data_IF_019833741955
#
_entry.id   IF_019833741955
#
_cell.length_a   1.000
_cell.length_b   1.000
_cell.length_c   1.000
_cell.angle_alpha   90.00
_cell.angle_beta   90.00
_cell.angle_gamma   90.00
#
_symmetry.space_group_name_H-M   'P 1'
#
loop_
_entity.id
_entity.type
_entity.pdbx_description
1 polymer ?
#
# COMPACT_ATOMS: atom_id res chain seq x y z
N UNK A 1 4.25 20.24 -0.90
CA UNK A 1 4.67 19.62 0.30
C UNK A 1 5.75 19.24 0.42
N UNK A 2 6.75 19.78 0.93
CA UNK A 2 8.29 19.47 0.43
C UNK A 2 8.79 18.39 2.09
N UNK A 3 9.15 17.47 1.55
CA UNK A 3 9.65 16.20 3.09
C UNK A 3 10.82 17.13 3.24
N UNK A 4 11.55 16.96 4.73
CA UNK A 4 12.77 16.96 5.35
C UNK A 4 12.62 15.83 6.52
N UNK A 5 14.23 15.82 6.63
CA UNK A 5 14.62 15.40 7.89
C UNK A 5 15.61 16.21 9.25
N UNK A 6 15.43 17.66 8.66
CA UNK A 6 15.60 18.41 9.70
C UNK A 6 14.22 18.60 10.89
N UNK A 7 14.79 18.11 11.92
CA UNK A 7 14.03 18.55 13.01
C UNK A 7 13.73 19.75 13.49
N UNK A 8 14.53 20.68 13.33
CA UNK A 8 14.43 22.12 13.49
C UNK A 8 12.98 22.24 13.05
N UNK A 9 12.27 22.00 12.17
CA UNK A 9 11.56 22.68 11.27
C UNK A 9 10.14 21.59 12.30
N UNK A 10 10.44 20.75 12.82
CA UNK A 10 9.33 20.39 12.98
C UNK A 10 8.62 21.20 14.69
N UNK A 11 8.89 21.79 14.88
CA UNK A 11 8.13 23.12 15.51
C UNK A 11 7.91 23.85 15.32
N UNK A 12 7.47 24.34 13.76
CA UNK A 12 6.41 24.97 12.50
C UNK A 12 6.10 23.94 11.36
N UNK A 13 6.35 23.04 11.18
CA UNK A 13 5.52 22.45 10.36
C UNK A 13 4.82 20.91 10.64
N UNK A 14 4.72 20.22 9.99
CA UNK A 14 3.72 19.13 10.38
C UNK A 14 4.58 17.42 10.35
N UNK A 15 4.79 17.06 11.58
CA UNK A 15 5.88 16.01 11.44
C UNK A 15 5.06 14.30 11.52
N UNK A 16 5.98 13.94 10.71
CA UNK A 16 5.15 12.16 11.01
C UNK A 16 5.93 12.26 12.07
N UNK A 17 4.84 11.43 13.44
CA UNK A 17 4.98 11.54 14.58
C UNK A 17 5.20 9.66 14.69
N UNK A 18 4.80 8.99 14.27
CA UNK A 18 4.85 7.40 14.35
C UNK A 18 4.53 6.97 12.81
N UNK A 19 4.69 5.84 12.60
CA UNK A 19 3.81 5.04 11.88
C UNK A 19 4.01 3.21 12.15
N UNK A 20 3.42 2.76 11.50
CA UNK A 20 2.94 0.79 11.85
C UNK A 20 2.20 0.34 10.54
N UNK A 21 2.74 -0.66 10.45
CA UNK A 21 2.69 -1.64 8.89
C UNK A 21 2.10 -2.95 9.61
N UNK A 22 1.31 -3.73 9.35
CA UNK A 22 1.00 -4.98 9.40
C UNK A 22 0.42 -5.57 8.54
N UNK A 23 0.00 -7.23 8.44
CA UNK A 23 -0.04 -8.18 7.61
C UNK A 23 -1.50 -8.71 8.12
N UNK A 24 -2.79 -8.80 7.66
CA UNK A 24 -4.02 -10.07 8.51
C UNK A 24 -3.79 -11.37 8.39
N UNK A 25 -2.45 -11.93 7.40
CA UNK A 25 -2.43 -12.83 7.49
C UNK A 25 -3.46 -14.00 6.75
N UNK A 26 -4.59 -13.36 6.39
CA UNK A 26 -6.40 -14.09 6.29
C UNK A 26 -6.25 -14.44 4.84
N UNK A 27 -6.93 -13.05 4.00
CA UNK A 27 -6.61 -13.85 2.49
C UNK A 27 -5.87 -12.69 1.58
N UNK A 28 -5.51 -13.18 0.32
CA UNK A 28 -5.05 -11.79 -0.54
C UNK A 28 -5.90 -10.74 -1.19
N UNK A 29 -7.15 -11.53 -1.24
CA UNK A 29 -8.23 -10.02 -1.56
C UNK A 29 -9.07 -9.57 -0.40
N UNK A 30 -9.34 -10.61 0.38
CA UNK A 30 -10.49 -10.20 1.81
C UNK A 30 -10.09 -10.00 2.67
N UNK A 31 -10.25 -8.64 3.27
CA UNK A 31 -9.81 -7.93 4.60
C UNK A 31 -9.72 -8.98 5.99
N UNK A 32 -9.34 -8.81 7.68
CA UNK A 32 -9.43 -9.33 8.50
C UNK A 32 -10.99 -8.96 8.76
N UNK A 33 -11.50 -10.17 9.03
CA UNK A 33 -13.30 -9.88 9.87
C UNK A 33 -12.66 -9.11 11.06
N UNK A 34 -11.51 -9.23 11.71
CA UNK A 34 -11.76 -9.37 13.16
C UNK A 34 -11.21 -7.69 13.55
N UNK A 35 -10.38 -7.09 12.28
CA UNK A 35 -9.51 -5.51 12.42
C UNK A 35 -8.64 -5.94 13.11
N UNK A 36 -8.11 -6.80 13.78
CA UNK A 36 -6.82 -7.09 14.08
C UNK A 36 -5.59 -6.33 13.47
N UNK A 37 -5.28 -6.36 12.32
CA UNK A 37 -4.16 -6.71 11.55
C UNK A 37 -3.69 -5.03 11.71
N UNK A 38 -5.09 -4.08 11.16
CA UNK A 38 -5.17 -2.68 11.17
C UNK A 38 -5.01 -2.21 12.91
N UNK A 39 -5.33 -2.90 13.50
CA UNK A 39 -5.39 -2.25 14.77
C UNK A 39 -4.24 -2.56 15.32
N UNK A 40 -3.46 -3.49 15.22
CA UNK A 40 -2.26 -3.81 15.69
C UNK A 40 -1.47 -2.42 14.81
N UNK A 41 -1.41 -2.22 13.64
CA UNK A 41 -1.21 -1.07 12.89
C UNK A 41 -0.91 0.27 13.56
N UNK A 42 -2.36 0.64 13.72
CA UNK A 42 -2.63 2.10 14.48
C UNK A 42 -2.00 1.74 15.82
N UNK A 43 -2.09 0.63 16.52
CA UNK A 43 -1.31 0.74 17.84
C UNK A 43 -0.42 0.95 17.90
N UNK A 44 1.04 0.09 17.02
CA UNK A 44 2.02 0.55 16.62
C UNK A 44 2.71 2.07 16.52
N UNK A 45 2.09 3.08 15.22
CA UNK A 45 1.55 3.99 15.34
C UNK A 45 1.58 5.15 16.18
N UNK A 46 0.64 4.52 17.10
CA UNK A 46 0.18 5.38 18.35
C UNK A 46 1.51 5.37 19.32
N UNK A 47 2.16 4.25 19.58
CA UNK A 47 3.09 3.90 20.48
C UNK A 47 4.66 4.64 20.07
N UNK A 48 4.99 4.54 18.94
CA UNK A 48 5.99 5.30 18.48
C UNK A 48 5.46 6.62 18.24
N UNK A 49 4.30 7.38 18.05
CA UNK A 49 4.28 8.92 17.97
C UNK A 49 4.53 9.69 19.84
N UNK A 50 4.37 8.10 20.68
CA UNK A 50 3.74 8.59 22.03
C UNK A 50 2.84 8.85 22.47
N UNK A 51 1.94 8.80 21.56
CA UNK A 51 0.64 9.64 21.66
C UNK A 51 -0.72 7.98 22.42
N UNK A 52 -1.83 8.53 23.30
CA UNK A 52 -2.98 7.76 23.29
C UNK A 52 -4.31 8.34 22.40
N UNK A 53 -5.20 7.03 22.34
CA UNK A 53 -5.91 7.70 21.23
C UNK A 53 -6.77 8.71 20.93
N UNK A 54 -6.99 9.53 22.36
CA UNK A 54 -7.78 10.55 22.80
C UNK A 54 -6.40 11.76 22.61
N UNK A 55 -5.60 12.04 21.96
CA UNK A 55 -5.07 12.74 21.90
C UNK A 55 -5.28 12.61 20.04
N UNK A 56 -6.22 12.27 19.50
CA UNK A 56 -6.24 11.71 18.13
C UNK A 56 -7.20 12.77 17.80
N UNK A 57 -6.89 13.70 17.34
CA UNK A 57 -8.51 14.53 16.71
C UNK A 57 -8.79 14.54 15.57
N UNK A 58 -8.48 13.51 14.66
CA UNK A 58 -9.24 13.23 13.27
C UNK A 58 -8.10 12.33 13.02
N UNK A 59 -9.65 11.08 12.22
CA UNK A 59 -9.17 9.97 11.61
C UNK A 59 -9.47 9.90 10.16
N UNK A 60 -8.41 9.72 9.06
CA UNK A 60 -8.35 9.84 7.65
C UNK A 60 -8.39 8.10 7.52
N UNK A 61 -9.35 7.15 7.95
CA UNK A 61 -9.19 6.08 7.01
C UNK A 61 -8.95 5.81 5.66
N UNK A 62 -8.72 4.49 5.82
CA UNK A 62 -9.05 3.53 3.93
C UNK A 62 -10.30 4.12 3.69
N UNK A 63 -11.07 3.75 4.04
CA UNK A 63 -12.57 4.53 3.52
C UNK A 63 -12.97 4.03 1.98
N UNK A 64 -13.04 2.59 1.56
CA UNK A 64 -13.34 2.60 0.26
C UNK A 64 -14.94 2.82 -0.15
N UNK A 65 -15.19 2.69 0.42
CA UNK A 65 -16.77 2.31 0.49
C UNK A 65 -17.17 1.14 0.00
N UNK A 66 -16.36 -0.02 0.45
CA UNK A 66 -16.28 -1.20 0.29
C UNK A 66 -16.83 -1.99 1.55
N UNK A 67 -18.06 -2.63 1.51
CA UNK A 67 -18.77 -3.38 2.35
C UNK A 67 -17.16 -4.25 3.36
N UNK A 68 -16.63 -5.06 3.08
CA UNK A 68 -16.11 -5.77 3.97
C UNK A 68 -14.65 -5.09 4.28
N UNK A 69 -14.24 -4.18 3.46
CA UNK A 69 -13.21 -3.04 4.24
C UNK A 69 -13.80 -1.86 5.00
N UNK A 70 -14.94 -1.49 4.65
CA UNK A 70 -15.34 -0.21 5.25
C UNK A 70 -15.97 -1.50 7.54
N UNK A 71 -16.75 -2.49 7.17
CA UNK A 71 -16.64 -3.03 8.27
C UNK A 71 -15.27 -3.29 8.91
N UNK A 72 -14.49 -4.05 8.31
CA UNK A 72 -12.98 -4.46 8.89
C UNK A 72 -12.42 -2.82 9.50
N UNK A 73 -12.02 -1.83 8.98
CA UNK A 73 -12.31 -0.18 9.55
C UNK A 73 -12.80 0.39 10.98
N UNK A 74 -14.00 -0.21 11.09
CA UNK A 74 -14.87 0.38 11.67
C UNK A 74 -14.59 -0.67 13.41
N UNK A 75 -14.02 -1.75 12.88
CA UNK A 75 -13.71 -2.68 13.89
C UNK A 75 -12.37 -2.41 14.48
N UNK A 76 -11.50 -2.05 13.37
CA UNK A 76 -10.17 -1.79 14.12
C UNK A 76 -10.04 -0.05 14.94
N UNK A 77 -10.56 0.94 14.48
CA UNK A 77 -11.16 2.03 15.14
C UNK A 77 -11.94 1.79 16.84
N UNK A 78 -12.85 0.66 16.77
CA UNK A 78 -13.24 0.52 18.00
C UNK A 78 -12.32 -0.28 18.82
N UNK A 79 -11.55 -1.13 18.44
CA UNK A 79 -10.54 -1.57 19.16
C UNK A 79 -9.38 -0.94 19.40
N UNK A 80 -9.03 0.78 19.16
CA UNK A 80 -8.16 1.23 19.42
C UNK A 80 -8.91 2.56 20.41
N UNK A 81 -10.14 2.28 20.28
CA UNK A 81 -10.79 3.60 20.77
C UNK A 81 -11.13 4.72 19.95
N UNK A 82 -11.09 4.46 19.08
CA UNK A 82 -11.13 5.51 18.08
C UNK A 82 -12.60 5.92 17.40
N UNK A 83 -13.45 5.43 17.66
CA UNK A 83 -14.85 5.21 17.25
C UNK A 83 -15.52 6.91 17.05
N UNK A 84 -15.32 7.57 18.40
CA UNK A 84 -15.73 8.81 18.23
C UNK A 84 -15.12 10.03 17.89
N UNK A 85 -14.05 9.55 17.74
CA UNK A 85 -12.90 10.47 16.79
C UNK A 85 -13.33 11.20 15.57
N UNK A 86 -13.59 12.50 15.43
CA UNK A 86 -14.11 12.65 13.84
C UNK A 86 -13.39 12.35 12.10
N UNK A 87 -13.76 11.30 11.67
CA UNK A 87 -13.44 10.59 10.38
C UNK A 87 -13.58 11.30 9.17
N UNK A 88 -12.84 11.54 8.14
CA UNK A 88 -13.16 11.69 6.74
C UNK A 88 -13.37 10.31 5.56
N UNK A 89 -13.36 10.79 4.60
CA UNK A 89 -12.97 9.50 3.77
C UNK A 89 -13.07 10.96 2.17
N UNK A 90 -11.76 10.28 1.39
CA UNK A 90 -11.65 11.49 0.61
C UNK A 90 -11.77 10.93 -1.02
N UNK A 91 -12.08 9.58 -0.85
CA UNK A 91 -12.15 8.79 -2.21
C UNK A 91 -13.30 8.99 -3.05
N UNK A 92 -14.70 9.75 -2.25
CA UNK A 92 -15.48 9.98 -2.59
C UNK A 92 -15.36 11.49 -3.64
N UNK A 93 -14.54 12.03 -3.48
CA UNK A 93 -14.20 13.06 -4.64
C UNK A 93 -13.08 13.05 -5.64
N UNK A 94 -12.28 11.99 -5.46
CA UNK A 94 -11.42 12.05 -6.59
C UNK A 94 -11.20 10.70 -7.00
N UNK A 95 -11.58 9.67 -6.63
CA UNK A 95 -11.61 8.04 -6.76
C UNK A 95 -10.52 7.49 -5.72
N UNK A 96 -10.62 6.27 -5.95
CA UNK A 96 -9.54 5.23 -5.44
C UNK A 96 -8.29 5.30 -6.05
N UNK A 97 -7.23 6.38 -5.98
CA UNK A 97 -5.63 6.31 -6.79
C UNK A 97 -5.23 5.12 -6.75
N UNK A 98 -5.48 3.98 -6.27
CA UNK A 98 -4.37 3.07 -6.28
C UNK A 98 -2.96 2.94 -4.70
N UNK A 99 -2.49 2.68 -5.75
CA UNK A 99 -1.12 3.29 -4.99
C UNK A 99 -1.01 4.37 -4.99
N UNK A 100 -0.92 5.38 -5.20
CA UNK A 100 -0.85 6.82 -5.02
C UNK A 100 -1.55 7.06 -3.82
N UNK A 101 -2.82 6.56 -3.05
CA UNK A 101 -3.81 6.82 -2.36
C UNK A 101 -3.40 6.95 -0.70
N UNK A 102 -2.38 6.77 -0.60
CA UNK A 102 -1.50 7.03 0.56
C UNK A 102 -1.12 8.37 0.82
N UNK A 103 0.03 8.77 -0.19
CA UNK A 103 0.53 10.12 -0.69
C UNK A 103 -0.26 11.13 -0.56
N UNK A 104 -1.45 10.67 -1.28
CA UNK A 104 -2.30 11.84 -1.88
C UNK A 104 -3.30 12.34 -0.89
N UNK A 105 -4.10 11.59 0.14
CA UNK A 105 -4.72 11.54 1.03
C UNK A 105 -4.50 11.82 2.38
N UNK A 106 -3.16 11.42 2.56
CA UNK A 106 -1.84 12.07 3.72
C UNK A 106 -1.51 13.64 3.70
N UNK A 107 -1.16 14.39 1.99
CA UNK A 107 -1.23 15.72 2.30
C UNK A 107 -2.37 16.58 2.44
N UNK A 108 -3.52 15.77 2.25
CA UNK A 108 -5.15 16.48 2.40
C UNK A 108 -5.28 16.48 3.38
N UNK A 109 -5.15 15.37 4.96
CA UNK A 109 -5.02 15.33 5.44
C UNK A 109 -4.23 16.09 6.67
N UNK A 110 -2.47 16.45 6.53
CA UNK A 110 -1.75 16.94 7.23
C UNK A 110 -2.40 18.30 6.53
N UNK A 111 -2.80 18.56 5.48
CA UNK A 111 -3.70 20.66 5.10
C UNK A 111 -5.17 20.83 6.07
N UNK A 112 -5.71 19.30 6.32
CA UNK A 112 -6.75 19.76 7.27
C UNK A 112 -6.84 19.74 8.78
N UNK A 113 -5.43 18.57 8.95
CA UNK A 113 -4.81 19.25 10.28
C UNK A 113 -4.20 20.67 10.58
N UNK A 114 -3.33 21.18 9.58
CA UNK A 114 -2.86 22.63 9.56
C UNK A 114 -4.23 23.21 9.78
N UNK A 115 -5.31 23.33 8.91
CA UNK A 115 -6.47 24.45 8.59
C UNK A 115 -7.16 24.21 10.22
N UNK A 116 -7.10 22.72 10.87
CA UNK A 116 -8.35 22.76 11.90
C UNK A 116 -9.94 22.21 11.22
N UNK A 117 -9.81 21.62 10.18
CA UNK A 117 -10.61 21.09 8.80
C UNK A 117 -10.66 19.58 9.10
N UNK A 118 -11.83 18.57 9.32
CA UNK A 118 -11.96 17.87 8.78
C UNK A 118 -13.27 17.65 7.15
N UNK A 119 -13.10 17.23 6.48
CA UNK A 119 -13.80 17.61 5.16
C UNK A 119 -15.03 16.38 5.30
N UNK A 120 -16.30 16.80 5.66
CA UNK A 120 -17.27 16.12 4.75
C UNK A 120 -17.21 14.87 4.08
N UNK A 121 -17.85 14.33 4.01
CA UNK A 121 -17.50 12.83 3.11
C UNK A 121 -18.76 12.85 2.54
N UNK A 122 -18.88 13.10 1.23
CA UNK A 122 -19.49 13.35 -0.04
C UNK A 122 -20.48 11.95 -0.20
N UNK A 123 -21.73 12.07 -0.46
CA UNK A 123 -22.50 11.46 -0.34
C UNK A 123 -22.88 9.96 0.64
N UNK A 124 -22.31 10.38 1.88
CA UNK A 124 -23.12 9.93 3.12
C UNK A 124 -24.07 10.34 3.39
N UNK A 125 -25.06 9.40 3.73
CA UNK A 125 -26.25 9.17 4.38
C UNK A 125 -26.79 8.49 5.89
N UNK A 126 -26.23 7.57 5.79
CA UNK A 126 -26.81 6.06 6.54
C UNK A 126 -24.98 5.57 7.08
N UNK A 127 -24.71 5.00 8.35
CA UNK A 127 -24.01 4.44 8.39
C UNK A 127 -24.12 2.61 8.45
N UNK A 128 -22.85 2.27 7.71
CA UNK A 128 -23.23 1.09 7.08
C UNK A 128 -22.08 0.20 7.74
N UNK A 129 -21.83 0.04 8.72
CA UNK A 129 -20.60 -0.49 9.53
C UNK A 129 -21.43 -1.06 11.19
N UNK A 130 -20.49 -1.84 11.34
CA UNK A 130 -21.21 -2.54 12.71
C UNK A 130 -20.80 -1.75 13.93
N UNK A 131 -19.79 -0.92 13.99
CA UNK A 131 -19.25 -0.47 14.93
C UNK A 131 -19.28 1.42 14.56
N UNK A 132 -20.23 2.15 14.39
CA UNK A 132 -20.27 3.51 14.50
C UNK A 132 -19.31 4.76 14.33
N UNK A 133 -18.51 4.79 13.20
CA UNK A 133 -17.66 6.17 13.32
C UNK A 133 -18.21 7.24 12.87
N UNK A 134 -17.07 8.27 13.76
CA UNK A 134 -18.10 9.61 13.71
C UNK A 134 -17.38 10.76 12.33
N UNK A 135 -18.32 10.03 11.50
CA UNK A 135 -18.57 10.43 10.02
C UNK A 135 -19.91 11.88 9.61
N UNK A 136 -19.51 12.56 8.35
CA UNK A 136 -20.45 13.59 8.93
C UNK A 136 -20.33 13.98 7.13
N UNK A 137 -21.74 14.02 6.42
CA UNK A 137 -21.33 14.79 5.37
C UNK A 137 -20.77 16.06 4.97
N UNK A 138 -21.51 16.91 6.20
CA UNK A 138 -20.69 18.09 6.05
C UNK A 138 -19.39 18.18 6.32
N UNK A 139 -18.63 19.58 6.26
CA UNK A 139 -17.24 20.02 6.80
C UNK A 139 -17.30 20.54 8.14
N UNK A 140 -16.51 19.98 9.34
CA UNK A 140 -16.01 20.55 9.93
C UNK A 140 -14.99 20.90 10.67
N UNK A 141 -15.08 21.90 11.60
CA UNK A 141 -14.04 22.55 12.33
C UNK A 141 -13.66 21.73 13.52
N UNK A 142 -12.59 21.40 13.29
CA UNK A 142 -12.16 20.85 14.63
C UNK A 142 -10.20 21.88 15.16
N UNK A 143 -9.96 21.25 16.59
CA UNK A 143 -8.72 21.57 17.23
C UNK A 143 -7.96 20.67 17.59
N UNK A 144 -7.44 20.26 16.92
CA UNK A 144 -6.29 19.09 17.38
C UNK A 144 -4.91 19.80 17.17
N UNK A 145 -3.61 18.63 17.25
CA UNK A 145 -2.60 18.65 16.70
C UNK A 145 -2.24 17.71 16.60
N UNK A 146 -2.78 16.56 16.30
CA UNK A 146 -2.71 15.23 15.63
C UNK A 146 -4.03 14.38 15.33
N UNK A 147 -3.45 13.65 13.75
CA UNK A 147 -4.28 13.47 12.63
C UNK A 147 -3.62 11.94 12.66
N UNK A 148 -4.80 10.55 12.73
CA UNK A 148 -4.31 9.52 11.96
C UNK A 148 -4.68 9.60 10.80
N UNK A 149 -4.14 9.03 10.11
CA UNK A 149 -4.26 8.42 8.42
C UNK A 149 -3.72 6.85 8.61
N UNK A 150 -5.20 6.17 7.61
CA UNK A 150 -4.95 4.06 7.82
C UNK A 150 -4.87 3.78 6.02
N UNK A 151 -4.29 3.46 5.98
CA UNK A 151 -4.49 2.50 4.73
C UNK A 151 -4.64 0.74 4.48
N UNK A 152 -5.29 0.24 3.98
CA UNK A 152 -5.59 -0.78 3.60
C UNK A 152 -5.20 -1.49 2.24
N UNK A 153 -4.51 -2.96 2.04
CA UNK A 153 -4.68 -3.12 0.55
C UNK A 153 -4.75 -4.43 0.41
N UNK A 154 -4.75 -4.72 -0.70
CA UNK A 154 -4.70 -6.41 -0.96
C UNK A 154 -3.59 -6.87 -0.67
N UNK A 155 -3.27 -8.35 -0.03
CA UNK A 155 -2.28 -9.16 0.22
C UNK A 155 -2.30 -9.08 1.26
N UNK A 156 -3.55 -8.38 2.00
CA UNK A 156 -3.81 -7.86 3.72
C UNK A 156 -3.12 -6.96 4.61
N UNK A 157 -1.67 -6.58 3.53
CA UNK A 157 -1.28 -5.36 4.34
C UNK A 157 -2.29 -3.98 4.86
N UNK A 158 -1.79 -3.87 6.02
CA UNK A 158 -2.62 -2.56 6.64
C UNK A 158 -0.84 -1.40 6.94
N UNK A 159 -1.29 -0.28 6.79
CA UNK A 159 -0.35 0.97 7.32
C UNK A 159 -1.42 1.83 8.28
N UNK A 160 -0.62 2.54 8.71
CA UNK A 160 -0.98 3.64 9.67
C UNK A 160 0.20 4.65 10.37
N UNK A 161 -0.04 5.82 9.81
CA UNK A 161 0.37 7.20 10.33
C UNK A 161 0.03 7.94 10.94
N UNK A 162 0.97 8.63 12.31
CA UNK A 162 0.41 9.82 12.82
C UNK A 162 0.98 11.12 12.52
N UNK A 163 0.58 12.36 11.98
CA UNK A 163 0.88 13.20 11.83
C UNK A 163 0.41 14.04 13.53
N UNK A 164 1.69 14.97 13.31
CA UNK A 164 1.57 16.00 14.53
C UNK A 164 1.97 17.48 14.33
N UNK A 165 1.35 18.03 14.27
CA UNK A 165 1.27 19.61 14.16
C UNK A 165 2.33 20.48 15.15
N UNK A 166 3.11 20.71 14.41
CA UNK A 166 4.27 21.45 15.69
C UNK A 166 3.18 23.06 16.77
N UNK A 167 3.69 23.20 17.50
CA UNK A 167 3.03 23.99 18.57
C UNK A 167 4.05 25.35 18.85
N UNK A 168 4.87 25.77 17.74
CA UNK A 168 5.69 26.77 17.99
C UNK A 168 4.70 27.73 17.53
N UNK A 169 5.25 29.17 18.00
CA UNK A 169 4.75 30.20 17.46
C UNK A 169 4.34 30.97 16.19
N UNK A 170 5.34 30.22 14.90
CA UNK A 170 5.11 30.25 13.76
C UNK A 170 4.56 28.94 13.04
N UNK A 171 3.71 27.77 13.98
CA UNK A 171 3.54 26.80 12.90
C UNK A 171 2.44 27.47 11.95
N UNK A 172 2.53 26.37 11.50
CA UNK A 172 1.60 26.29 10.15
C UNK A 172 0.50 26.10 10.63
N UNK A 173 -0.34 26.72 9.88
CA UNK A 173 -2.04 26.77 10.09
C UNK A 173 -2.32 27.57 11.14
N UNK A 174 -1.25 28.44 12.35
CA UNK A 174 -1.78 28.89 13.42
C UNK A 174 -2.14 31.01 13.19
N UNK A 175 -2.75 31.54 12.14
CA UNK A 175 -3.33 32.54 12.20
C UNK A 175 -4.13 32.63 13.22
N UNK A 176 -3.69 32.92 14.60
CA UNK A 176 -4.74 33.08 15.92
C UNK A 176 -5.16 34.55 15.43
N UNK A 177 -6.27 34.54 15.34
CA UNK A 177 -7.34 35.38 15.83
C UNK A 177 -7.13 36.14 16.94
N UNK A 178 -6.28 36.98 17.26
CA UNK A 178 -6.34 37.45 18.76
C UNK A 178 -4.89 38.26 18.24
N UNK A 179 -4.79 39.53 17.81
CA UNK A 179 -4.42 41.23 18.04
C UNK A 179 -4.75 42.27 16.88
N UNK A 180 -5.08 43.10 17.14
CA UNK A 180 -5.48 44.52 16.57
C UNK A 180 -4.46 45.18 16.82
N UNK A 181 -3.39 45.13 15.74
CA UNK A 181 -2.74 45.93 15.12
C UNK A 181 -2.64 46.84 13.49
N UNK A 182 -3.62 47.77 13.56
CA UNK A 182 -4.07 48.36 12.76
C UNK A 182 -3.24 48.89 11.60
N UNK A 183 -1.96 48.42 11.43
CA UNK A 183 -0.97 49.24 11.10
C UNK A 183 0.56 48.23 10.25
N UNK A 184 -0.24 46.68 9.56
CA UNK A 184 0.11 46.02 8.93
C UNK A 184 -0.41 45.80 7.70
N UNK A 185 -0.67 46.81 6.64
CA UNK A 185 -1.43 46.76 5.82
C UNK A 185 -0.34 47.27 4.38
N UNK A 186 0.68 46.68 4.52
CA UNK A 186 1.48 46.87 2.77
C UNK A 186 2.50 45.62 3.03
N UNK A 187 2.33 45.38 1.68
CA UNK A 187 3.67 44.21 1.28
C UNK A 187 3.14 43.05 1.63
N UNK A 188 2.18 41.77 1.01
CA UNK A 188 2.69 40.74 0.80
C UNK A 188 1.65 40.88 -1.03
N UNK A 189 2.61 41.03 -2.24
CA UNK A 189 2.72 40.98 -3.28
C UNK A 189 2.32 39.76 -3.93
N UNK A 190 1.23 39.29 -4.74
CA UNK A 190 0.53 38.03 -5.57
C UNK A 190 1.98 37.76 -5.80
N UNK A 191 2.08 36.02 -5.78
CA UNK A 191 2.73 34.95 -6.18
C UNK A 191 1.62 33.97 -6.41
N UNK A 192 0.43 33.89 -6.75
CA UNK A 192 -0.27 32.81 -7.33
C UNK A 192 -1.75 33.84 -8.59
N UNK A 193 -1.01 34.20 -9.34
CA UNK A 193 -1.55 34.84 -10.66
C UNK A 193 -1.70 33.21 -11.87
N UNK A 194 -2.12 32.53 -11.65
CA UNK A 194 -2.63 31.50 -12.68
C UNK A 194 -4.06 31.67 -13.17
N UNK A 195 -4.33 32.19 -14.35
CA UNK A 195 -6.05 32.52 -15.05
C UNK A 195 -6.90 31.23 -14.52
N UNK A 196 -8.34 31.83 -14.57
CA UNK A 196 -8.62 30.68 -14.65
C UNK A 196 -9.41 30.99 -16.03
N UNK A 197 -9.12 30.20 -17.19
CA UNK A 197 -10.04 30.32 -18.44
C UNK A 197 -11.43 30.29 -18.15
N UNK A 198 -12.08 31.64 -18.16
CA UNK A 198 -13.84 31.23 -18.50
C UNK A 198 -13.50 31.42 -20.13
N UNK A 199 -14.09 30.45 -20.53
CA UNK A 199 -13.70 29.71 -22.50
C UNK A 199 -15.51 29.59 -22.35
N UNK A 200 -16.16 31.07 -22.72
CA UNK A 200 -17.65 31.13 -23.96
C UNK A 200 -18.11 29.63 -24.57
N UNK A 201 -19.25 29.24 -24.02
CA UNK A 201 -19.95 28.15 -25.32
C UNK A 201 -20.83 28.80 -26.04
N UNK A 202 -20.26 28.67 -27.54
CA UNK A 202 -21.57 29.05 -28.33
C UNK A 202 -21.82 27.73 -28.95
N UNK A 203 -23.79 27.52 -28.35
CA UNK A 203 -24.29 27.61 -29.90
C UNK A 203 -25.60 27.33 -28.93
N UNK A 204 -26.57 28.25 -29.27
CA UNK A 204 -28.00 28.14 -28.96
C UNK A 204 -28.61 27.62 -30.43
N UNK A 205 -29.26 26.78 -30.65
CA UNK A 205 -30.41 26.65 -31.28
C UNK A 205 -31.60 25.47 -31.06
N UNK A 206 -32.22 25.92 -31.36
CA UNK A 206 -34.44 25.35 -31.07
C UNK A 206 -34.06 24.04 -30.65
N UNK A 207 -35.48 23.46 -30.42
CA UNK A 207 -36.72 22.28 -30.23
C UNK A 207 -37.03 21.89 -29.60
N UNK A 208 -37.91 22.85 -28.94
CA UNK A 208 -39.41 22.42 -28.66
C UNK A 208 -39.45 20.95 -27.82
N UNK A 209 -40.24 20.64 -26.81
CA UNK A 209 -41.26 20.21 -26.02
C UNK A 209 -41.46 18.49 -26.02
N UNK A 210 -41.60 18.27 -25.10
CA UNK A 210 -42.12 16.69 -25.19
C UNK A 210 -42.06 15.71 -23.76
N UNK A 211 -43.18 15.51 -23.39
CA UNK A 211 -43.26 15.30 -21.97
C UNK A 211 -43.49 13.89 -21.66
N UNK A 212 -43.28 13.19 -20.45
CA UNK A 212 -44.14 12.02 -20.12
C UNK A 212 -43.71 10.53 -20.35
N UNK A 213 -43.35 9.57 -19.03
CA UNK A 213 -43.74 8.16 -18.81
C UNK A 213 -43.09 6.98 -19.46
N UNK A 214 -42.53 6.32 -18.41
CA UNK A 214 -42.81 5.04 -17.71
C UNK A 214 -42.92 3.75 -18.65
N UNK A 215 -42.61 2.89 -17.97
CA UNK A 215 -42.61 1.15 -17.95
C UNK A 215 -41.59 0.54 -18.45
N UNK A 216 -41.31 -0.59 -17.73
CA UNK A 216 -40.89 -2.09 -17.82
C UNK A 216 -40.24 -2.58 -19.21
N UNK A 217 -39.74 -3.55 -18.28
CA UNK A 217 -39.62 -5.28 -18.37
C UNK A 217 -38.91 -5.93 -19.64
N UNK A 218 -38.72 -6.69 -18.61
CA UNK A 218 -37.94 -8.32 -18.80
C UNK A 218 -36.69 -9.10 -19.98
N UNK A 219 -36.34 -9.73 -19.05
CA UNK A 219 -35.83 -10.99 -19.50
C UNK A 219 -35.34 -11.71 -21.24
N UNK A 220 -34.17 -11.83 -21.45
CA UNK A 220 -33.94 -13.24 -21.69
C UNK A 220 -32.92 -14.06 -21.32
N UNK A 221 -32.86 -15.29 -20.89
CA UNK A 221 -32.22 -16.58 -20.44
C UNK A 221 -31.92 -17.33 -21.90
N UNK A 222 -30.85 -17.81 -21.36
CA UNK A 222 -30.18 -18.94 -22.38
C UNK A 222 -29.98 -19.12 -23.68
N UNK A 223 -28.54 -19.50 -24.23
CA UNK A 223 -28.25 -20.87 -24.42
C UNK A 223 -26.49 -20.88 -24.62
N UNK A 224 -26.30 -22.64 -23.89
CA UNK A 224 -25.50 -23.80 -24.06
C UNK A 224 -25.29 -23.65 -25.54
N UNK A 225 -24.99 -24.11 -26.15
CA UNK A 225 -24.20 -25.04 -27.43
C UNK A 225 -22.63 -25.05 -27.62
N UNK A 226 -22.45 -26.47 -27.83
CA UNK A 226 -20.87 -26.62 -28.29
C UNK A 226 -20.50 -26.63 -29.82
N UNK A 227 -19.23 -26.98 -29.97
CA UNK A 227 -19.04 -27.58 -31.39
C UNK A 227 -17.46 -26.56 -31.45
N UNK A 228 -16.19 -26.41 -31.65
CA UNK A 228 -15.69 -28.06 -32.49
C UNK A 228 -14.68 -26.75 -33.64
N UNK A 229 -13.72 -27.06 -33.63
CA UNK A 229 -13.31 -26.45 -35.19
C UNK A 229 -11.89 -25.55 -35.02
N UNK A 230 -10.45 -26.45 -34.73
CA UNK A 230 -9.32 -25.88 -35.44
C UNK A 230 -9.54 -25.55 -37.03
N UNK A 231 -8.97 -24.45 -37.73
CA UNK A 231 -7.82 -25.21 -38.87
C UNK A 231 -6.86 -23.84 -38.61
N UNK A 232 -5.34 -24.46 -38.64
CA UNK A 232 -4.30 -23.87 -38.70
C UNK A 232 -4.42 -22.77 -39.56
N UNK A 233 -3.39 -22.16 -40.07
CA UNK A 233 -2.91 -21.69 -41.01
C UNK A 233 -1.23 -20.88 -41.02
N UNK A 234 -0.26 -21.10 -41.44
CA UNK A 234 0.75 -21.33 -42.19
C UNK A 234 1.58 -19.99 -42.69
N UNK A 235 2.42 -19.78 -42.01
CA UNK A 235 3.93 -18.78 -41.81
C UNK A 235 3.81 -17.72 -43.29
N UNK A 236 4.48 -16.65 -42.64
CA UNK A 236 4.97 -15.84 -43.87
C UNK A 236 6.32 -14.97 -42.80
N UNK A 237 7.71 -15.27 -43.25
CA UNK A 237 8.23 -13.93 -42.63
C UNK A 237 8.35 -12.35 -43.56
N UNK A 238 8.19 -11.23 -42.78
CA UNK A 238 9.26 -10.64 -43.24
C UNK A 238 9.52 -9.62 -42.42
N UNK A 239 11.03 -9.04 -41.77
CA UNK A 239 11.61 -8.05 -41.69
C UNK A 239 11.14 -6.80 -41.21
N UNK A 240 12.04 -6.55 -39.90
CA UNK A 240 12.78 -4.98 -39.86
C UNK A 240 12.32 -3.87 -39.97
N UNK A 241 12.10 -3.54 -38.56
CA UNK A 241 12.53 -1.68 -38.62
C UNK A 241 12.83 -1.40 -37.19
N UNK A 242 14.04 -1.29 -37.16
CA UNK A 242 14.74 -0.58 -35.77
C UNK A 242 14.80 0.75 -35.88
N UNK A 243 14.06 1.39 -34.58
CA UNK A 243 14.31 2.39 -34.36
C UNK A 243 15.43 2.88 -33.26
N UNK A 244 16.35 3.66 -33.80
CA UNK A 244 17.13 3.74 -32.66
C UNK A 244 16.12 5.00 -31.63
N UNK A 245 16.58 5.30 -30.29
CA UNK A 245 16.41 6.42 -29.87
C UNK A 245 17.20 5.89 -28.74
N UNK A 246 18.31 6.90 -28.61
CA UNK A 246 19.94 6.86 -27.88
C UNK A 246 19.74 6.78 -26.43
N UNK A 247 20.79 6.19 -25.99
CA UNK A 247 21.49 6.37 -24.59
C UNK A 247 21.46 7.82 -24.31
N UNK A 248 20.85 8.50 -23.26
CA UNK A 248 21.45 9.01 -22.85
C UNK A 248 21.79 8.47 -21.35
N UNK A 249 22.90 8.65 -20.84
CA UNK A 249 23.61 8.33 -19.79
C UNK A 249 22.63 9.30 -18.31
N UNK A 250 21.73 8.21 -17.61
CA UNK A 250 21.59 8.91 -16.51
C UNK A 250 22.80 8.59 -15.20
N UNK A 251 23.52 9.69 -15.22
CA UNK A 251 24.03 10.54 -13.72
C UNK A 251 23.90 9.60 -12.48
N UNK A 252 24.68 8.59 -11.99
CA UNK A 252 24.31 8.04 -10.79
C UNK A 252 23.78 9.03 -9.52
N UNK A 253 22.90 8.51 -9.31
CA UNK A 253 21.72 9.32 -8.08
C UNK A 253 23.03 8.97 -7.11
N UNK A 254 23.23 9.58 -6.53
CA UNK A 254 23.74 9.93 -5.61
C UNK A 254 23.13 9.68 -3.99
N UNK A 255 23.51 8.64 -3.26
CA UNK A 255 22.40 7.92 -2.45
C UNK A 255 22.20 8.75 -1.21
N UNK A 256 20.73 9.17 -1.66
CA UNK A 256 20.11 9.87 -0.39
C UNK A 256 19.06 8.84 0.10
N UNK A 257 19.83 8.19 1.66
CA UNK A 257 18.61 6.86 2.21
C UNK A 257 17.29 7.84 2.95
N UNK A 258 16.36 7.10 2.35
CA UNK A 258 15.39 7.15 3.11
C UNK A 258 15.46 6.28 3.96
N UNK A 259 15.40 6.63 5.65
CA UNK A 259 16.00 6.22 6.48
C UNK A 259 14.39 6.52 7.16
N UNK A 260 13.36 5.90 7.66
CA UNK A 260 12.72 6.57 8.80
C UNK A 260 13.12 6.56 9.28
N UNK A 261 14.28 7.10 10.59
CA UNK A 261 14.35 7.01 11.58
C UNK A 261 13.51 7.64 12.39
N UNK A 262 13.04 7.29 13.09
CA UNK A 262 12.60 7.14 14.30
C UNK A 262 13.37 8.22 15.17
N UNK A 263 13.02 8.86 16.27
CA UNK A 263 13.73 9.44 17.18
C UNK A 263 14.89 8.33 17.87
N UNK A 264 15.87 9.35 18.37
CA UNK A 264 17.31 8.96 19.19
C UNK A 264 17.77 9.94 19.77
N UNK A 265 18.00 10.60 20.57
CA UNK A 265 18.80 11.83 21.80
C UNK A 265 20.21 10.75 21.60
N UNK A 266 21.04 11.19 21.75
CA UNK A 266 22.63 10.53 21.37
C UNK A 266 22.79 9.07 22.21
N UNK A 267 22.97 8.66 20.88
CA UNK A 267 23.99 7.26 21.53
C UNK A 267 24.98 7.23 19.91
N UNK A 268 26.10 6.94 20.11
CA UNK A 268 27.20 7.24 19.44
C UNK A 268 27.44 5.77 18.43
N UNK A 269 27.72 5.78 17.04
CA UNK A 269 27.73 5.34 15.99
C UNK A 269 28.28 4.04 16.34
N UNK A 270 29.41 3.71 16.92
CA UNK A 270 30.26 2.64 17.74
C UNK A 270 29.65 1.24 18.24
N UNK A 271 28.45 2.09 19.21
CA UNK A 271 28.15 0.48 20.18
C UNK A 271 26.61 -0.10 19.63
N UNK A 272 26.62 -0.48 18.41
CA UNK A 272 25.88 -1.40 17.96
C UNK A 272 26.32 -3.30 17.87
N UNK A 273 26.43 -3.23 19.66
CA UNK A 273 26.32 -4.68 19.30
C UNK A 273 25.27 -5.12 18.30
N UNK A 274 25.94 -6.44 17.84
CA UNK A 274 24.68 -6.98 16.65
C UNK A 274 24.22 -7.57 17.68
N UNK A 275 22.66 -7.03 17.10
CA UNK A 275 21.37 -7.40 17.47
C UNK A 275 20.31 -8.06 16.66
N UNK A 276 20.91 -8.51 15.64
CA UNK A 276 20.36 -9.65 14.82
C UNK A 276 21.60 -10.43 13.90
N UNK A 277 21.03 -12.03 13.57
CA UNK A 277 21.87 -12.87 12.81
C UNK A 277 20.72 -13.50 11.98
N UNK A 278 21.75 -14.24 10.74
CA UNK A 278 21.42 -14.69 10.07
C UNK A 278 21.26 -16.19 10.40
N UNK A 279 20.05 -16.78 10.44
CA UNK A 279 19.45 -18.15 11.00
C UNK A 279 19.12 -19.10 9.69
N UNK A 280 18.46 -18.84 8.68
CA UNK A 280 18.23 -19.26 7.48
C UNK A 280 18.55 -18.60 6.35
N UNK A 281 18.75 -19.62 5.13
CA UNK A 281 19.02 -18.74 4.16
C UNK A 281 18.44 -20.22 3.00
N UNK A 282 17.68 -19.64 1.32
CA UNK A 282 17.44 -20.31 0.95
C UNK A 282 17.71 -19.79 -0.78
N UNK A 283 18.12 -20.51 -1.87
CA UNK A 283 18.06 -20.20 -3.13
C UNK A 283 17.78 -20.93 -3.82
N UNK A 284 16.72 -19.98 -4.39
CA UNK A 284 16.21 -20.54 -6.13
C UNK A 284 16.56 -19.88 -7.27
N UNK A 285 17.55 -20.75 -8.36
CA UNK A 285 17.95 -20.25 -9.15
C UNK A 285 17.84 -21.02 -10.24
N UNK A 286 17.65 -20.18 -11.60
CA UNK A 286 17.09 -20.73 -13.27
C UNK A 286 17.89 -22.39 -12.96
N UNK A 287 16.97 -23.28 -13.30
CA UNK A 287 16.84 -24.63 -14.02
C UNK A 287 17.17 -24.18 -15.66
N UNK A 288 18.35 -24.95 -15.69
CA UNK A 288 19.09 -24.82 -17.10
C UNK A 288 18.03 -25.36 -18.28
N UNK A 289 17.50 -26.17 -18.19
CA UNK A 289 16.85 -27.20 -19.16
C UNK A 289 15.46 -27.46 -18.83
N UNK A 290 14.64 -26.98 -17.64
CA UNK A 290 13.49 -27.71 -16.77
C UNK A 290 12.80 -26.41 -17.11
N UNK A 291 11.57 -26.45 -18.03
CA UNK A 291 10.63 -24.83 -17.78
C UNK A 291 10.19 -24.93 -16.53
N UNK A 292 10.15 -23.02 -15.98
CA UNK A 292 9.48 -23.18 -14.68
C UNK A 292 8.60 -23.73 -14.14
N UNK A 293 7.26 -24.13 -14.94
CA UNK A 293 5.91 -24.18 -14.48
C UNK A 293 6.20 -26.24 -13.89
N UNK A 294 7.32 -26.91 -14.79
CA UNK A 294 7.38 -28.05 -14.50
C UNK A 294 8.41 -28.56 -12.83
N UNK A 295 9.51 -27.45 -12.88
CA UNK A 295 10.22 -27.23 -12.28
C UNK A 295 9.89 -26.64 -11.02
N UNK A 296 8.77 -25.78 -10.71
CA UNK A 296 8.25 -25.81 -9.38
C UNK A 296 7.61 -26.29 -9.01
N UNK A 297 6.80 -27.15 -9.24
CA UNK A 297 5.36 -28.20 -9.20
C UNK A 297 5.97 -29.36 -8.93
N UNK A 298 7.56 -29.75 -9.07
CA UNK A 298 8.03 -30.47 -8.40
C UNK A 298 9.10 -30.48 -7.43
N UNK A 299 9.47 -29.10 -6.90
CA UNK A 299 9.76 -28.50 -5.63
C UNK A 299 8.61 -28.64 -4.96
N UNK A 300 7.50 -28.55 -5.56
CA UNK A 300 5.79 -27.92 -4.33
C UNK A 300 6.10 -29.19 -3.90
N UNK A 301 5.67 -30.68 -4.57
CA UNK A 301 5.28 -32.00 -4.21
C UNK A 301 6.70 -32.34 -3.20
N UNK A 302 7.89 -31.75 -3.26
CA UNK A 302 8.65 -32.08 -2.15
C UNK A 302 8.36 -31.22 -0.87
N UNK A 303 8.15 -30.60 -0.84
CA UNK A 303 7.13 -29.99 0.35
C UNK A 303 6.35 -30.83 1.36
N UNK A 304 5.53 -31.51 0.57
CA UNK A 304 4.59 -32.06 1.12
C UNK A 304 3.21 -31.26 1.65
N UNK A 305 3.13 -30.51 1.13
CA UNK A 305 2.13 -29.19 1.51
C UNK A 305 0.92 -29.24 1.14
N UNK A 306 -0.22 -29.85 1.04
CA UNK A 306 -0.95 -29.88 0.26
C UNK A 306 -1.96 -28.40 0.24
N UNK A 307 -1.88 -27.82 -0.62
CA UNK A 307 -2.46 -26.12 -0.74
C UNK A 307 -2.88 -26.26 -2.13
N UNK A 308 -4.33 -26.58 -2.03
CA UNK A 308 -4.90 -26.22 -2.96
C UNK A 308 -4.88 -25.24 -4.28
N UNK A 309 -4.75 -23.95 -4.01
CA UNK A 309 -4.58 -22.41 -3.61
C UNK A 309 -2.88 -22.34 -4.66
N UNK A 310 -2.12 -23.07 -4.81
CA UNK A 310 -0.99 -23.27 -5.25
C UNK A 310 -0.89 -23.14 -6.81
N UNK A 311 -1.88 -24.23 -7.17
CA UNK A 311 -2.41 -23.99 -8.76
C UNK A 311 -3.17 -22.85 -9.38
N UNK A 312 -3.22 -22.07 -8.46
CA UNK A 312 -4.26 -20.68 -8.77
C UNK A 312 -3.14 -19.21 -8.63
N UNK A 313 -1.83 -19.40 -8.08
CA UNK A 313 -0.90 -18.64 -8.24
C UNK A 313 -0.60 -18.66 -9.16
N UNK A 314 0.01 -16.75 -9.57
CA UNK A 314 0.88 -16.56 -10.65
C UNK A 314 2.55 -16.73 -10.25
N UNK A 315 3.23 -17.03 -11.40
CA UNK A 315 4.76 -17.56 -11.09
C UNK A 315 5.28 -16.96 -10.36
N UNK A 316 5.38 -15.68 -9.74
CA UNK A 316 6.47 -14.92 -9.19
C UNK A 316 5.72 -15.39 -7.82
N UNK A 317 4.30 -15.40 -6.92
CA UNK A 317 3.83 -16.22 -6.13
C UNK A 317 4.41 -17.33 -5.63
N UNK A 318 4.13 -18.46 -6.96
CA UNK A 318 4.66 -19.95 -6.78
C UNK A 318 6.05 -19.81 -6.05
N UNK A 319 6.92 -19.03 -6.98
CA UNK A 319 8.41 -19.59 -6.84
C UNK A 319 8.69 -18.51 -4.91
N UNK A 320 8.46 -17.42 -4.57
CA UNK A 320 7.93 -17.20 -3.56
C UNK A 320 7.43 -18.00 -2.40
N UNK A 321 6.31 -18.30 -2.90
CA UNK A 321 5.72 -19.23 -1.93
C UNK A 321 7.13 -20.46 -1.65
N UNK A 322 7.35 -21.12 -2.18
CA UNK A 322 8.32 -22.12 -2.40
C UNK A 322 9.22 -22.20 -1.53
N UNK A 323 10.10 -20.94 -2.11
CA UNK A 323 10.95 -20.50 -1.00
C UNK A 323 11.14 -20.52 0.05
N UNK A 324 9.61 -19.98 0.51
CA UNK A 324 9.37 -19.58 1.74
C UNK A 324 9.22 -20.70 2.64
N UNK A 325 8.59 -21.78 2.04
CA UNK A 325 8.25 -22.96 2.64
C UNK A 325 9.55 -23.78 3.04
N UNK A 326 10.68 -23.64 1.84
CA UNK A 326 12.16 -24.44 2.19
C UNK A 326 12.44 -23.37 3.36
N UNK A 327 12.54 -22.00 3.24
CA UNK A 327 13.42 -21.11 4.24
C UNK A 327 12.81 -21.60 5.91
N UNK A 328 11.29 -21.78 6.12
CA UNK A 328 10.79 -22.11 7.21
C UNK A 328 10.23 -23.29 8.17
N UNK A 329 10.96 -23.89 6.86
CA UNK A 329 11.07 -26.02 7.20
C UNK A 329 11.37 -26.14 8.46
N UNK A 330 10.28 -25.90 9.00
CA UNK A 330 10.89 -26.45 11.08
C UNK A 330 11.35 -25.34 11.66
N UNK A 331 11.69 -24.12 11.14
CA UNK A 331 12.27 -22.99 11.35
C UNK A 331 11.52 -21.83 11.60
N UNK A 332 10.28 -21.67 12.45
CA UNK A 332 9.27 -20.54 12.73
C UNK A 332 9.89 -20.11 13.79
N UNK A 333 10.14 -18.74 13.31
CA UNK A 333 10.96 -18.11 14.69
C UNK A 333 9.64 -17.69 16.28
N UNK A 334 10.38 -18.55 17.13
CA UNK A 334 9.69 -18.46 18.05
C UNK A 334 9.33 -17.01 18.78
N UNK A 335 8.35 -16.35 18.26
CA UNK A 335 7.83 -14.94 18.51
C UNK A 335 6.28 -14.86 18.20
N UNK A 336 5.74 -14.24 18.62
CA UNK A 336 3.97 -13.87 18.31
C UNK A 336 3.95 -13.24 16.54
N UNK A 337 2.81 -14.03 15.95
CA UNK A 337 3.08 -13.77 14.58
C UNK A 337 3.29 -12.04 14.26
N UNK A 338 3.04 -11.28 15.11
CA UNK A 338 2.73 -9.45 14.69
C UNK A 338 4.13 -9.10 14.70
N UNK A 339 5.46 -10.10 15.24
CA UNK A 339 6.57 -9.39 15.50
C UNK A 339 7.54 -10.14 14.26
N UNK A 340 6.94 -10.98 13.69
CA UNK A 340 7.36 -11.26 12.33
C UNK A 340 7.20 -10.78 10.75
N UNK A 341 8.59 -10.15 10.43
CA UNK A 341 7.96 -9.65 9.07
C UNK A 341 8.48 -10.30 8.01
N UNK A 342 7.84 -9.86 6.93
CA UNK A 342 8.32 -10.15 5.34
C UNK A 342 8.93 -8.91 4.26
N UNK A 343 9.78 -8.53 3.83
CA UNK A 343 10.34 -7.75 3.75
C UNK A 343 10.92 -8.67 1.74
N UNK A 344 10.79 -8.13 0.93
CA UNK A 344 11.11 -8.55 -0.70
C UNK A 344 11.56 -7.33 -1.44
N UNK A 345 12.50 -7.53 -2.84
CA UNK A 345 12.84 -6.55 -3.42
C UNK A 345 12.62 -7.70 -4.60
N UNK A 346 12.37 -7.11 -5.85
CA UNK A 346 12.50 -7.63 -7.33
C UNK A 346 12.97 -6.52 -8.18
N UNK A 347 13.42 -6.30 -9.41
CA UNK A 347 13.07 -5.77 -10.39
C UNK A 347 12.07 -5.68 -11.47
N UNK A 348 11.51 -6.39 -11.25
CA UNK A 348 10.34 -6.24 -12.19
C UNK A 348 8.81 -6.16 -11.81
N UNK A 349 8.73 -5.84 -10.75
CA UNK A 349 7.69 -6.06 -9.82
C UNK A 349 6.92 -7.10 -10.24
N UNK A 350 5.80 -6.96 -10.54
CA UNK A 350 5.26 -8.06 -11.61
C UNK A 350 4.40 -8.50 -12.94
N UNK A 351 5.82 -7.97 -13.32
CA UNK A 351 5.34 -7.27 -15.13
C UNK A 351 5.06 -8.74 -15.80
N UNK A 352 5.65 -9.83 -15.44
CA UNK A 352 5.39 -11.10 -16.56
C UNK A 352 3.73 -11.41 -15.86
N UNK A 353 2.95 -10.80 -14.68
CA UNK A 353 1.79 -11.35 -14.71
C UNK A 353 0.99 -10.16 -15.03
N UNK A 354 1.23 -8.87 -15.33
CA UNK A 354 1.23 -7.42 -15.67
C UNK A 354 0.82 -7.89 -17.07
N UNK A 355 1.74 -8.34 -17.96
CA UNK A 355 1.79 -9.22 -19.85
C UNK A 355 1.20 -10.23 -19.55
N UNK A 356 0.78 -11.17 -18.73
CA UNK A 356 0.11 -11.98 -19.23
C UNK A 356 -1.53 -11.41 -19.01
N UNK A 357 -2.28 -10.53 -18.16
CA UNK A 357 -3.10 -9.76 -17.86
C UNK A 357 -3.74 -9.49 -19.17
N UNK A 358 -2.70 -8.38 -19.36
CA UNK A 358 -2.87 -7.58 -20.21
C UNK A 358 -3.32 -8.21 -22.05
N UNK A 359 -2.47 -9.41 -22.25
CA UNK A 359 -2.97 -10.73 -23.42
C UNK A 359 -4.21 -10.96 -22.91
N UNK A 360 -5.38 -10.86 -21.72
CA UNK A 360 -6.09 -11.71 -21.37
C UNK A 360 -7.22 -10.74 -22.11
N UNK A 361 -6.80 -9.63 -21.82
CA UNK A 361 -7.43 -7.74 -21.62
C UNK A 361 -7.74 -8.01 -24.04
N UNK A 362 -6.45 -8.03 -24.74
CA UNK A 362 -6.45 -7.71 -25.69
C UNK A 362 -7.13 -8.89 -26.40
N UNK A 363 -7.42 -10.38 -26.05
CA UNK A 363 -7.84 -11.60 -26.17
C UNK A 363 -9.88 -10.98 -26.40
N UNK A 364 -10.13 -9.87 -25.64
CA UNK A 364 -11.31 -9.30 -25.57
C UNK A 364 -12.60 -10.52 -25.49
N UNK A 365 -12.13 -11.11 -24.46
CA UNK A 365 -13.27 -12.73 -24.09
C UNK A 365 -14.14 -12.44 -23.31
N UNK A 366 -13.53 -11.23 -22.40
CA UNK A 366 -14.40 -11.06 -21.20
C UNK A 366 -13.66 -11.68 -19.84
N UNK A 367 -12.54 -12.04 -20.01
CA UNK A 367 -11.23 -12.36 -18.99
C UNK A 367 -10.76 -11.81 -18.81
N UNK A 368 -10.75 -10.30 -19.04
CA UNK A 368 -10.06 -9.29 -18.15
C UNK A 368 -10.24 -8.32 -17.50
N UNK A 369 -11.20 -8.77 -16.91
CA UNK A 369 -12.05 -8.26 -15.50
C UNK A 369 -11.93 -9.32 -14.14
N UNK A 370 -11.41 -10.32 -14.76
CA UNK A 370 -11.51 -11.52 -13.91
C UNK A 370 -10.63 -11.26 -12.30
N UNK A 371 -11.34 -11.05 -11.17
CA UNK A 371 -10.38 -10.66 -10.20
C UNK A 371 -9.48 -11.75 -9.59
N UNK A 372 -9.33 -13.17 -10.19
CA UNK A 372 -8.48 -14.06 -10.09
C UNK A 372 -7.30 -14.02 -10.61
N UNK A 373 -7.13 -12.82 -11.32
CA UNK A 373 -6.18 -12.66 -12.30
C UNK A 373 -5.10 -11.15 -12.16
N UNK A 374 -6.26 -10.50 -12.06
CA UNK A 374 -6.34 -8.57 -11.40
C UNK A 374 -5.22 -8.66 -10.03
N UNK A 375 -5.57 -9.51 -9.06
CA UNK A 375 -4.59 -9.65 -7.94
C UNK A 375 -3.00 -9.39 -8.17
N UNK A 376 -2.98 -10.47 -8.93
CA UNK A 376 -1.50 -10.98 -9.28
C UNK A 376 -0.81 -9.89 -9.72
N UNK A 377 -1.16 -8.86 -10.64
CA UNK A 377 -0.85 -7.56 -11.07
C UNK A 377 0.05 -6.77 -10.17
N UNK A 378 -0.11 -7.24 -8.83
CA UNK A 378 0.03 -6.45 -7.42
C UNK A 378 1.42 -7.33 -6.99
N UNK A 379 2.53 -6.52 -7.29
CA UNK A 379 3.86 -7.06 -6.59
C UNK A 379 3.80 -7.68 -5.01
N UNK A 380 2.70 -6.65 -4.05
CA UNK A 380 2.76 -7.18 -2.49
C UNK A 380 2.06 -8.33 -3.01
N UNK A 381 1.44 -9.17 -3.78
CA UNK A 381 0.60 -10.22 -3.24
C UNK A 381 1.49 -11.31 -2.73
N UNK A 382 2.83 -11.44 -3.24
CA UNK A 382 3.82 -12.45 -3.12
C UNK A 382 3.91 -12.19 -1.61
N UNK A 383 4.17 -11.04 -0.81
CA UNK A 383 3.98 -10.90 0.58
C UNK A 383 2.92 -11.72 1.11
N UNK A 384 2.03 -11.63 0.97
CA UNK A 384 0.27 -11.55 1.13
C UNK A 384 0.73 -13.05 0.78
N UNK A 385 1.06 -13.94 0.12
CA UNK A 385 1.18 -15.47 0.10
C UNK A 385 1.88 -15.74 1.13
N UNK A 386 3.24 -15.45 1.45
CA UNK A 386 4.27 -16.12 2.43
C UNK A 386 3.35 -15.46 3.85
N UNK A 387 2.80 -14.55 3.99
CA UNK A 387 2.25 -14.11 5.38
C UNK A 387 1.14 -15.05 5.50
N UNK A 388 0.05 -15.26 4.94
CA UNK A 388 -1.09 -16.14 4.72
C UNK A 388 -0.44 -17.75 4.81
N UNK A 389 0.47 -18.15 4.09
CA UNK A 389 1.27 -19.39 4.62
C UNK A 389 1.37 -19.67 5.53
N UNK A 390 2.41 -18.91 6.45
CA UNK A 390 3.26 -19.00 7.35
C UNK A 390 2.69 -18.43 8.77
N UNK A 391 1.13 -17.58 8.24
CA UNK A 391 0.71 -17.08 9.57
C UNK A 391 1.70 -16.02 10.53
N UNK A 392 2.37 -14.78 9.10
CA UNK A 392 3.06 -13.81 9.84
C UNK A 392 2.28 -12.24 9.58
N UNK A 393 2.56 -12.20 10.41
CA UNK A 393 1.41 -10.69 10.55
C UNK A 393 1.70 -9.01 10.89
N UNK A 394 3.53 -9.45 10.69
CA UNK A 394 4.28 -8.39 10.91
C UNK A 394 4.17 -7.67 9.45
N UNK A 395 5.52 -6.75 9.59
CA UNK A 395 5.58 -5.50 8.87
C UNK A 395 5.77 -6.66 7.41
N UNK A 396 4.87 -6.16 6.13
CA UNK A 396 4.90 -6.39 5.07
C UNK A 396 5.32 -5.83 3.62
N UNK A 397 6.36 -5.44 3.80
CA UNK A 397 6.54 -4.37 2.63
C UNK A 397 7.68 -4.72 1.41
N UNK A 398 7.10 -4.10 0.13
CA UNK A 398 8.32 -4.90 -1.12
C UNK A 398 8.86 -3.37 -1.58
N UNK A 399 9.77 -3.83 -2.22
CA UNK A 399 10.60 -2.82 -2.99
C UNK A 399 10.99 -2.84 -4.37
N UNK A 400 11.06 -2.10 -5.53
CA UNK A 400 11.36 -2.00 -6.59
C UNK A 400 13.01 -1.64 -6.86
N UNK A 401 13.64 -2.34 -7.30
CA UNK A 401 15.37 -2.00 -7.76
C UNK A 401 15.98 -2.61 -8.48
N UNK A 402 16.76 -1.81 -9.06
CA UNK A 402 17.26 -2.38 -10.44
C UNK A 402 18.05 -3.40 -10.40
N UNK A 403 18.63 -4.06 -9.43
CA UNK A 403 19.49 -5.54 -9.12
C UNK A 403 19.45 -5.63 -7.84
N UNK A 404 20.22 -6.96 -7.40
CA UNK A 404 20.35 -7.41 -6.27
C UNK A 404 21.65 -6.49 -5.23
N UNK A 405 22.34 -5.82 -6.33
CA UNK A 405 23.64 -5.24 -5.57
C UNK A 405 23.29 -4.56 -4.25
N UNK A 406 22.28 -4.36 -4.33
CA UNK A 406 21.69 -3.12 -3.17
C UNK A 406 21.36 -3.80 -1.62
N UNK A 407 22.09 -3.52 -0.99
CA UNK A 407 22.40 -4.20 0.18
C UNK A 407 21.33 -3.64 1.40
N UNK A 408 20.52 -2.17 0.68
CA UNK A 408 18.99 -1.69 1.58
C UNK A 408 18.28 -2.80 1.95
N UNK A 409 17.96 -3.58 1.53
CA UNK A 409 16.83 -4.64 2.28
C UNK A 409 17.43 -5.19 3.67
N UNK A 410 18.69 -5.80 3.04
CA UNK A 410 19.67 -6.23 4.34
C UNK A 410 19.49 -5.00 5.57
N UNK A 411 19.93 -3.90 5.43
CA UNK A 411 20.06 -2.85 6.56
C UNK A 411 18.44 -2.73 6.87
N UNK A 412 17.27 -3.06 5.79
CA UNK A 412 16.06 -2.65 6.09
C UNK A 412 15.71 -3.26 7.02
N UNK A 413 16.34 -4.69 6.88
CA UNK A 413 15.27 -6.23 7.99
C UNK A 413 16.44 -6.32 9.10
N UNK A 414 17.28 -5.33 9.37
CA UNK A 414 18.31 -5.09 10.47
C UNK A 414 17.73 -4.13 11.39
N UNK A 415 17.13 -2.93 10.47
CA UNK A 415 17.26 -1.57 10.99
C UNK A 415 15.43 -2.36 11.89
N UNK A 416 14.60 -2.71 11.01
CA UNK A 416 12.80 -3.45 12.10
C UNK A 416 13.75 -3.83 13.14
N UNK A 417 14.43 -4.62 13.24
CA UNK A 417 14.83 -5.55 14.43
C UNK A 417 15.59 -4.79 15.57
N UNK A 418 16.63 -4.16 15.31
CA UNK A 418 17.36 -3.09 15.94
C UNK A 418 16.07 -1.85 16.49
N UNK A 419 15.74 -1.26 16.21
CA UNK A 419 14.68 -0.53 16.60
C UNK A 419 13.34 -1.03 17.30
N UNK A 420 13.55 -2.54 17.29
CA UNK A 420 12.52 -3.43 18.11
C UNK A 420 11.30 -3.33 17.58
N UNK A 421 10.70 -3.05 16.41
CA UNK A 421 10.07 -2.96 15.84
C UNK A 421 9.52 -4.67 15.36
N UNK A 422 10.46 -5.51 14.72
CA UNK A 422 10.38 -7.20 15.03
C UNK A 422 10.99 -7.45 15.34
N UNK A 423 10.98 -8.74 15.86
CA UNK A 423 12.17 -9.75 16.26
C UNK A 423 12.86 -10.81 15.32
N UNK A 424 12.14 -11.15 14.28
CA UNK A 424 12.22 -11.53 13.22
C UNK A 424 11.71 -11.33 11.77
N UNK A 425 12.55 -11.34 10.84
CA UNK A 425 12.24 -11.17 9.30
C UNK A 425 12.87 -11.81 8.52
N UNK A 426 11.77 -12.77 7.48
CA UNK A 426 12.14 -12.87 6.04
C UNK A 426 12.13 -12.15 5.36
N UNK A 427 13.54 -11.75 4.94
CA UNK A 427 13.74 -10.71 3.69
C UNK A 427 14.66 -11.43 2.85
N UNK A 428 14.37 -10.70 1.67
CA UNK A 428 15.23 -10.95 -0.04
C UNK A 428 14.78 -10.49 -1.11
N UNK A 429 15.60 -11.54 -2.08
CA UNK A 429 15.11 -11.22 -3.47
C UNK A 429 13.97 -11.91 -3.79
N UNK A 430 12.87 -11.77 -5.09
CA UNK A 430 12.12 -12.61 -5.70
C UNK A 430 11.81 -12.11 -6.93
N UNK A 431 12.46 -12.61 -8.29
CA UNK A 431 12.40 -12.27 -9.34
C UNK A 431 11.89 -13.26 -9.99
N UNK A 432 10.91 -12.89 -10.90
CA UNK A 432 10.41 -13.96 -12.07
C UNK A 432 10.06 -12.82 -13.59
N UNK A 433 10.10 -12.94 -14.66
CA UNK A 433 10.09 -11.95 -15.21
C UNK A 433 10.30 -12.84 -17.28
N UNK A 434 9.53 -13.39 -17.54
CA UNK A 434 10.18 -13.77 -18.99
C UNK A 434 10.48 -15.04 -19.33
N UNK A 435 10.66 -16.19 -18.43
CA UNK A 435 11.00 -17.24 -18.22
C UNK A 435 12.51 -17.56 -17.39
N UNK A 436 12.80 -15.85 -16.78
CA UNK A 436 14.23 -15.56 -16.38
C UNK A 436 13.57 -15.80 -14.58
N UNK A 437 13.85 -16.32 -13.33
CA UNK A 437 13.78 -16.55 -12.58
C UNK A 437 15.14 -16.60 -11.60
N UNK A 438 15.04 -16.03 -10.52
CA UNK A 438 15.91 -16.25 -9.07
C UNK A 438 15.49 -15.54 -7.97
N UNK A 439 15.43 -16.42 -6.85
CA UNK A 439 14.77 -16.25 -5.34
C UNK A 439 16.11 -16.93 -4.62
N UNK A 440 16.50 -15.49 -3.67
CA UNK A 440 16.91 -16.01 -2.21
C UNK A 440 16.62 -15.07 -1.19
N UNK A 441 16.07 -15.70 -0.39
CA UNK A 441 15.33 -15.38 1.07
C UNK A 441 16.15 -16.13 2.30
N UNK A 442 16.36 -14.77 3.30
CA UNK A 442 17.17 -15.00 4.26
C UNK A 442 16.17 -14.71 5.28
N UNK A 443 16.20 -15.70 6.73
CA UNK A 443 15.81 -15.25 7.73
C UNK A 443 16.59 -14.56 8.60
N UNK A 444 16.71 -13.39 9.20
CA UNK A 444 17.30 -12.71 10.11
C UNK A 444 16.38 -13.00 11.61
N UNK A 445 16.73 -12.94 12.78
CA UNK A 445 16.05 -12.80 13.79
C UNK A 445 16.99 -12.56 15.14
N UNK A 446 16.36 -11.78 16.08
CA UNK A 446 16.70 -10.79 17.09
C UNK A 446 18.07 -12.05 18.08
N UNK A 447 18.97 -10.85 18.48
CA UNK A 447 19.38 -12.48 19.02
C UNK A 447 19.08 -12.54 20.56
N UNK A 448 19.90 -13.27 21.28
CA UNK A 448 18.56 -13.49 22.38
C UNK A 448 19.40 -13.01 23.99
#
# INVERSE_FOLDING_TARGET
MLLTTDRELSATGVTVAGGGISNDANHISAPSRTGDGLAFAIGAALREASLGAAAIGMVNPHGTATLYNDEMESRALHLTGLCGTPCNSLKPYFGHTLGASGVIESIVTVHGLAEGSVFGVKGYAECGVPYPLNISAEHRTTRTDAALKTASGFGGCNAAAVFRRGTGRNAYGTDETGSTDENAAAERSDVFGGRYCDGENPARQDGTNGAETDRDDAQNKRRQETAGGQPGFTGADESSAAANVGQKECAAANGNNVITNAGQAGCSETERIHAAHDTAHVAITRHPEVPFGVFIRERYRALADPNMKFSKMDDLCKLAYVASCELLAGRRPDCPAERIGVVLANRSASLDSDMRHQAVIDADDGGGASPAVFVYTLPNIMLGQIAIKHGLKGESTFFAFPDKSCNFIRKYAEGLIAQGRMDAVVWGWCELCGGEYDCELTLTEKLE
#
